data_IF_096718595276
#
_entry.id   IF_096718595276
#
_cell.length_a   1.000
_cell.length_b   1.000
_cell.length_c   1.000
_cell.angle_alpha   90.00
_cell.angle_beta   90.00
_cell.angle_gamma   90.00
#
_symmetry.space_group_name_H-M   'P 1'
#
loop_
_entity.id
_entity.type
_entity.pdbx_description
1 polymer ?
#
# COMPACT_ATOMS: atom_id res chain seq x y z
N UNK A 1 -9.73 9.11 -7.22
CA UNK A 1 -9.30 7.82 -7.21
C UNK A 1 -9.83 6.85 -6.47
N UNK A 2 -9.65 5.62 -7.30
CA UNK A 2 -10.34 3.74 -6.53
C UNK A 2 -9.05 3.21 -6.37
N UNK A 3 -9.85 2.36 -4.81
CA UNK A 3 -8.39 1.42 -4.73
C UNK A 3 -7.91 0.91 -5.67
N UNK A 4 -8.16 0.52 -7.06
CA UNK A 4 -7.87 0.21 -8.38
C UNK A 4 -6.58 0.89 -8.64
N UNK A 5 -6.40 1.94 -8.18
CA UNK A 5 -5.43 2.97 -8.61
C UNK A 5 -4.59 2.65 -7.41
N UNK A 6 -4.04 2.09 -6.58
CA UNK A 6 -3.09 1.74 -5.35
C UNK A 6 -3.02 0.73 -6.12
N UNK A 7 -3.34 -0.49 -6.32
CA UNK A 7 -3.25 -1.67 -6.39
C UNK A 7 -2.44 -1.65 -7.89
N UNK A 8 -2.90 -0.64 -9.20
CA UNK A 8 -2.35 -0.92 -10.53
C UNK A 8 -0.45 -0.21 -9.98
N UNK A 9 -0.64 0.83 -9.40
CA UNK A 9 0.30 1.50 -8.77
C UNK A 9 1.55 1.00 -8.20
N UNK A 10 1.25 0.11 -7.02
CA UNK A 10 2.10 -0.79 -6.30
C UNK A 10 2.48 -2.19 -7.21
N UNK A 11 1.52 -2.79 -7.95
CA UNK A 11 2.21 -3.66 -8.80
C UNK A 11 2.83 -3.32 -9.39
N UNK A 12 2.77 -2.09 -10.18
CA UNK A 12 3.93 -1.63 -11.12
C UNK A 12 5.26 -1.32 -10.18
N UNK A 13 5.09 -0.96 -9.18
CA UNK A 13 6.04 -1.23 -8.25
C UNK A 13 6.72 -2.36 -8.08
N UNK A 14 6.55 -3.58 -8.25
CA UNK A 14 6.83 -4.98 -7.81
C UNK A 14 6.23 -5.15 -6.05
N UNK A 15 5.34 -4.80 -5.75
CA UNK A 15 4.50 -5.08 -4.58
C UNK A 15 3.27 -6.10 -4.73
N UNK A 16 3.16 -6.89 -4.47
CA UNK A 16 1.85 -7.69 -4.38
C UNK A 16 0.95 -7.29 -3.18
N UNK A 17 -0.50 -6.81 -3.77
CA UNK A 17 -1.57 -5.67 -2.26
C UNK A 17 -2.87 -6.97 -2.06
N UNK A 18 -3.44 -7.17 -1.12
CA UNK A 18 -4.63 -7.61 -0.75
C UNK A 18 -5.39 -6.66 0.19
N UNK A 19 -6.43 -6.59 -0.01
CA UNK A 19 -7.38 -5.18 0.45
C UNK A 19 -8.24 -5.85 1.40
N UNK A 20 -9.09 -5.77 2.74
CA UNK A 20 -9.53 -6.04 3.59
C UNK A 20 -10.31 -5.11 4.20
N UNK A 21 -11.68 -5.23 3.74
CA UNK A 21 -12.63 -4.11 4.48
C UNK A 21 -12.81 -4.71 5.67
N UNK A 22 -13.32 -3.26 6.48
CA UNK A 22 -13.32 -4.13 7.90
C UNK A 22 -14.62 -3.04 8.84
N UNK A 23 -15.39 -2.60 7.71
CA UNK A 23 -16.86 -1.97 8.03
C UNK A 23 -16.36 0.15 8.17
N UNK A 24 -17.47 0.35 8.12
CA UNK A 24 -17.31 1.95 8.35
C UNK A 24 -16.60 2.42 7.51
N UNK A 25 -16.42 2.31 6.33
CA UNK A 25 -15.41 2.81 5.08
C UNK A 25 -14.81 2.65 5.57
N UNK A 26 -13.55 1.61 6.17
CA UNK A 26 -12.30 1.21 6.23
C UNK A 26 -11.41 0.17 5.71
N UNK A 27 -10.38 0.64 5.65
CA UNK A 27 -9.94 -0.92 5.06
C UNK A 27 -8.11 -0.59 5.03
N UNK A 28 -7.98 -2.03 5.15
CA UNK A 28 -6.87 -2.20 5.08
C UNK A 28 -6.05 -2.82 3.77
N UNK A 29 -4.75 -2.31 3.81
CA UNK A 29 -4.36 -2.75 2.66
C UNK A 29 -2.44 -3.29 3.03
N UNK A 30 -2.49 -4.43 2.50
CA UNK A 30 -1.86 -5.63 2.74
C UNK A 30 -0.61 -5.55 1.56
N UNK A 31 0.61 -4.94 1.92
CA UNK A 31 1.49 -4.86 0.92
C UNK A 31 3.02 -5.87 1.42
N UNK A 32 3.14 -6.72 0.29
CA UNK A 32 3.83 -7.95 0.08
C UNK A 32 4.83 -7.62 -1.10
N UNK A 33 6.16 -7.54 -0.97
CA UNK A 33 7.20 -8.19 -1.56
C UNK A 33 8.42 -9.15 -0.95
N UNK A 34 9.06 -9.45 -2.76
CA UNK A 34 10.47 -9.68 -1.85
C UNK A 34 11.27 -8.90 -2.03
N UNK A 35 12.25 -8.21 -1.71
CA UNK A 35 13.73 -7.56 -1.22
C UNK A 35 14.68 -8.09 -2.36
N UNK A 36 15.67 -7.06 -3.23
CA UNK A 36 16.85 -7.82 -3.75
C UNK A 36 17.14 -8.88 -3.14
N UNK A 37 17.35 -9.00 -1.96
CA UNK A 37 18.15 -9.97 -1.23
C UNK A 37 17.50 -11.38 -0.62
N UNK A 38 16.57 -10.95 -1.82
CA UNK A 38 15.36 -12.53 -1.12
C UNK A 38 14.52 -12.36 -0.02
N UNK A 39 14.18 -11.25 1.21
CA UNK A 39 14.00 -11.22 1.93
C UNK A 39 11.90 -11.02 1.99
N UNK A 40 11.41 -11.58 2.45
CA UNK A 40 10.01 -11.15 2.37
C UNK A 40 10.32 -9.84 3.36
N UNK A 41 9.42 -8.81 2.49
CA UNK A 41 8.96 -7.81 3.25
C UNK A 41 7.61 -7.55 2.95
N UNK A 42 6.86 -6.93 4.28
CA UNK A 42 5.24 -6.38 4.28
C UNK A 42 5.22 -5.29 5.00
N UNK A 43 4.29 -4.56 4.80
CA UNK A 43 3.82 -3.56 5.79
C UNK A 43 2.37 -3.53 5.69
N UNK A 44 1.53 -3.41 6.95
CA UNK A 44 0.11 -3.25 6.25
C UNK A 44 -0.59 -1.31 6.54
N UNK A 45 -1.18 -1.06 5.99
CA UNK A 45 -1.83 0.50 5.68
C UNK A 45 -2.96 0.12 6.53
N UNK A 46 -3.58 0.87 7.45
CA UNK A 46 -5.07 0.87 7.86
C UNK A 46 -5.67 2.54 7.71
N UNK A 47 -6.36 2.78 6.35
CA UNK A 47 -7.41 3.43 5.93
C UNK A 47 -8.49 3.99 7.08
N UNK A 48 -8.54 4.92 7.85
CA UNK A 48 -9.85 5.23 8.16
C UNK A 48 -10.76 6.49 7.53
N UNK A 49 -11.81 6.86 7.18
CA UNK A 49 -12.41 7.96 6.50
C UNK A 49 -12.20 8.08 5.10
N UNK A 50 -12.08 6.83 4.71
CA UNK A 50 -11.94 6.93 3.09
C UNK A 50 -11.17 7.60 2.14
N UNK A 51 -10.20 9.00 2.56
CA UNK A 51 -9.17 9.24 1.72
C UNK A 51 -8.50 8.40 1.53
N UNK A 52 -8.22 8.35 0.39
CA UNK A 52 -7.35 7.40 -0.67
C UNK A 52 -5.76 8.59 -1.05
N UNK A 53 -5.84 9.65 -0.62
CA UNK A 53 -4.76 10.62 -1.66
C UNK A 53 -3.37 10.43 -0.49
N UNK A 54 -4.39 10.49 1.19
CA UNK A 54 -2.91 10.20 2.20
C UNK A 54 -2.23 9.53 2.24
N UNK A 55 -3.03 8.27 1.31
CA UNK A 55 -2.27 6.89 1.82
C UNK A 55 -0.58 6.74 0.82
N UNK A 56 -1.24 7.43 -0.64
CA UNK A 56 -0.31 7.67 -1.71
C UNK A 56 0.70 8.54 -1.17
N UNK A 57 0.29 9.68 -0.59
CA UNK A 57 1.70 10.19 -0.36
C UNK A 57 2.59 9.81 0.61
N UNK A 58 1.86 9.03 1.60
CA UNK A 58 2.79 8.54 2.76
C UNK A 58 3.50 7.41 2.42
N UNK A 59 2.94 6.62 1.35
CA UNK A 59 3.66 5.48 0.41
C UNK A 59 4.82 5.61 -0.19
N UNK A 60 4.71 7.51 -1.14
CA UNK A 60 6.08 8.05 -1.75
C UNK A 60 6.62 8.19 -0.60
N UNK A 61 6.64 9.16 0.05
CA UNK A 61 7.38 9.57 1.42
C UNK A 61 8.27 8.04 1.76
N UNK A 62 8.10 6.81 2.49
CA UNK A 62 8.48 5.78 2.58
C UNK A 62 9.70 5.06 1.32
N UNK A 63 8.83 5.20 0.42
CA UNK A 63 9.80 4.63 -0.77
C UNK A 63 11.10 6.21 -1.39
N UNK A 64 10.74 6.94 -1.09
CA UNK A 64 11.66 8.37 -1.30
C UNK A 64 12.87 8.62 -0.56
N UNK A 65 12.99 7.62 0.38
CA UNK A 65 14.28 7.81 2.04
C UNK A 65 15.14 6.62 1.44
N UNK A 66 15.98 6.75 0.23
CA UNK A 66 16.84 5.85 0.37
C UNK A 66 17.71 7.19 0.43
N UNK A 67 18.20 7.34 1.35
CA UNK A 67 20.29 8.43 1.80
C UNK A 67 21.01 6.58 1.54
#
# INVERSE_FOLDING_TARGET
>A
MFHSDIIKIAVGCGWQVSITACGNNSFYFDFQRITRNGLPFSFTAAMTGGRISSLVDEIISFVGKTQ
#
